data_IF_427820200664
#
_entry.id   IF_427820200664
#
_cell.length_a   1.000
_cell.length_b   1.000
_cell.length_c   1.000
_cell.angle_alpha   90.00
_cell.angle_beta   90.00
_cell.angle_gamma   90.00
#
_symmetry.space_group_name_H-M   'P 1'
#
loop_
_entity.id
_entity.type
_entity.pdbx_description
1 polymer ?
#
# COMPACT_ATOMS: atom_id res chain seq x y z
N UNK A 1 9.24 13.72 21.49
CA UNK A 1 8.00 13.61 20.60
C UNK A 1 7.39 12.56 20.05
N UNK A 2 6.42 12.81 19.95
CA UNK A 2 5.47 11.24 19.37
C UNK A 2 5.68 11.64 17.89
N UNK A 3 6.03 9.91 17.50
CA UNK A 3 6.20 9.83 16.41
C UNK A 3 4.70 9.79 15.49
N UNK A 4 4.88 11.03 14.30
CA UNK A 4 3.30 10.98 13.52
C UNK A 4 4.02 11.16 12.30
N UNK A 5 2.88 10.09 11.36
CA UNK A 5 3.03 9.63 9.95
C UNK A 5 2.61 11.19 9.56
N UNK A 6 2.73 12.07 8.27
CA UNK A 6 2.90 13.10 8.18
C UNK A 6 1.27 13.29 7.45
N UNK A 7 0.55 14.30 7.96
CA UNK A 7 -1.00 14.56 7.82
C UNK A 7 -0.88 14.78 6.25
N UNK A 8 0.11 15.71 5.46
CA UNK A 8 0.37 15.41 4.17
C UNK A 8 0.17 14.21 3.74
N UNK A 9 -0.84 14.33 2.75
CA UNK A 9 -0.26 13.11 1.85
C UNK A 9 0.64 13.70 0.21
N UNK A 10 1.08 12.27 -0.22
CA UNK A 10 1.73 12.76 -1.21
C UNK A 10 1.70 11.72 -2.36
N UNK A 11 1.78 11.92 -3.78
CA UNK A 11 1.40 10.92 -5.11
C UNK A 11 2.57 10.65 -5.21
N UNK A 12 2.96 9.39 -5.63
CA UNK A 12 4.00 8.87 -6.20
C UNK A 12 4.54 9.50 -7.62
N UNK A 13 5.46 9.85 -8.07
CA UNK A 13 5.72 10.21 -8.74
C UNK A 13 7.56 9.05 -9.66
N UNK A 14 7.09 8.71 -10.81
CA UNK A 14 8.01 7.87 -11.11
C UNK A 14 8.84 8.70 -11.96
N UNK A 15 10.12 8.51 -11.35
CA UNK A 15 11.22 9.07 -12.37
C UNK A 15 12.54 8.54 -11.89
N UNK A 16 14.18 9.16 -12.58
CA UNK A 16 15.10 8.19 -12.57
C UNK A 16 15.84 8.31 -11.10
N UNK A 17 16.13 7.40 -10.06
CA UNK A 17 16.85 8.28 -8.83
C UNK A 17 17.81 9.42 -8.97
N UNK A 18 17.47 10.38 -8.28
CA UNK A 18 18.07 12.05 -8.53
C UNK A 18 19.40 11.25 -7.24
N UNK A 19 20.51 11.98 -7.41
CA UNK A 19 21.90 12.04 -6.61
C UNK A 19 21.30 12.74 -5.07
N UNK A 20 21.72 12.21 -4.23
CA UNK A 20 21.45 13.00 -3.02
C UNK A 20 19.84 12.88 -2.11
N UNK A 21 18.64 12.50 -3.22
CA UNK A 21 17.32 12.49 -2.56
C UNK A 21 17.26 11.01 -1.69
N UNK A 22 16.07 11.23 -0.73
CA UNK A 22 15.65 9.97 -0.38
C UNK A 22 14.85 9.21 -1.56
N UNK A 23 15.89 8.16 -1.56
CA UNK A 23 15.51 6.88 -2.45
C UNK A 23 14.21 5.38 -2.15
N UNK A 24 13.17 6.34 -2.30
CA UNK A 24 11.99 5.54 -2.12
C UNK A 24 12.13 4.28 -3.71
N UNK A 25 11.75 3.00 -3.20
CA UNK A 25 11.88 2.50 -4.26
C UNK A 25 10.78 1.38 -4.69
N UNK A 26 10.17 1.76 -5.62
CA UNK A 26 8.92 0.93 -6.14
C UNK A 26 9.17 -0.42 -6.80
N UNK A 27 8.25 -1.22 -6.11
CA UNK A 27 9.01 -2.72 -6.75
C UNK A 27 10.35 -3.35 -6.38
N UNK A 28 10.41 -4.20 -7.77
CA UNK A 28 12.20 -4.89 -7.52
C UNK A 28 11.57 -6.18 -6.74
N UNK A 29 13.24 -6.47 -6.24
CA UNK A 29 13.56 -7.97 -5.83
C UNK A 29 13.16 -7.55 -4.29
N UNK A 30 12.54 -8.83 -3.75
CA UNK A 30 12.33 -8.85 -2.27
C UNK A 30 14.01 -8.90 -1.80
N UNK A 31 14.70 -8.28 -0.89
CA UNK A 31 15.87 -7.82 -0.04
C UNK A 31 15.44 -8.97 1.43
N UNK A 32 14.34 -8.67 1.99
CA UNK A 32 14.30 -9.52 3.15
C UNK A 32 14.46 -10.91 3.03
N UNK A 33 15.15 -11.72 3.61
CA UNK A 33 15.26 -13.27 3.47
C UNK A 33 13.69 -13.88 4.20
N UNK A 34 13.39 -13.29 5.10
CA UNK A 34 12.21 -13.68 6.01
C UNK A 34 10.87 -13.42 5.75
N UNK A 35 10.72 -12.92 4.23
CA UNK A 35 9.59 -12.33 3.72
C UNK A 35 8.91 -13.43 2.61
N UNK A 36 8.33 -14.13 3.41
CA UNK A 36 7.96 -15.29 2.16
C UNK A 36 5.99 -15.45 2.92
N UNK A 37 5.42 -15.46 1.65
CA UNK A 37 4.11 -16.01 1.86
C UNK A 37 3.79 -17.30 2.58
N UNK A 38 3.17 -17.46 3.18
CA UNK A 38 2.95 -18.62 4.26
C UNK A 38 2.13 -19.66 3.78
N UNK A 39 1.57 -19.49 2.90
CA UNK A 39 0.39 -20.16 2.65
C UNK A 39 0.71 -20.76 1.27
N UNK A 40 1.92 -20.04 -0.18
CA UNK A 40 2.40 -20.83 -1.48
C UNK A 40 3.80 -20.62 -1.17
N UNK A 41 4.30 -19.88 0.45
CA UNK A 41 5.94 -20.32 0.07
C UNK A 41 6.77 -19.47 -1.27
N UNK A 42 6.00 -19.23 -1.03
CA UNK A 42 6.53 -17.59 -2.65
C UNK A 42 7.03 -16.22 -1.92
N UNK A 43 8.19 -15.67 -2.37
CA UNK A 43 8.47 -14.46 -1.76
C UNK A 43 7.69 -13.77 -1.60
N UNK A 44 7.37 -12.94 -1.13
CA UNK A 44 6.15 -11.90 -0.87
C UNK A 44 7.05 -10.78 -1.55
N UNK A 45 5.57 -10.12 -2.57
CA UNK A 45 6.34 -8.87 -3.48
C UNK A 45 6.45 -7.59 -2.71
N UNK A 46 7.42 -6.74 -2.64
CA UNK A 46 7.88 -5.54 -2.61
C UNK A 46 6.76 -4.95 -3.54
N UNK A 47 5.91 -4.03 -2.49
CA UNK A 47 5.10 -3.00 -3.66
C UNK A 47 5.94 -2.02 -3.53
N UNK A 48 6.28 -1.45 -2.38
CA UNK A 48 6.83 -0.28 -2.01
C UNK A 48 8.44 0.34 -1.16
N UNK A 49 9.11 0.66 -1.02
CA UNK A 49 10.01 0.62 0.14
C UNK A 49 10.07 2.13 0.59
N UNK A 50 10.18 2.31 1.39
CA UNK A 50 9.99 3.99 1.82
C UNK A 50 11.35 3.78 2.32
N UNK A 51 12.48 5.15 1.91
CA UNK A 51 13.13 5.78 2.86
C UNK A 51 13.02 6.34 3.82
N UNK A 52 12.79 6.13 5.26
CA UNK A 52 12.98 6.53 6.06
C UNK A 52 13.51 7.74 6.65
N UNK A 53 14.81 8.18 6.18
CA UNK A 53 15.76 8.73 6.27
C UNK A 53 14.60 10.15 5.77
N UNK A 54 13.71 10.29 4.82
CA UNK A 54 13.00 11.58 4.45
C UNK A 54 12.26 11.77 5.85
N UNK A 55 12.60 13.02 6.24
CA UNK A 55 12.02 13.63 6.87
C UNK A 55 10.67 14.01 7.09
N UNK A 56 10.46 14.07 5.76
CA UNK A 56 8.79 14.59 5.90
C UNK A 56 7.63 13.45 5.92
N UNK A 57 7.96 12.20 6.28
CA UNK A 57 7.53 10.62 6.39
C UNK A 57 7.10 10.53 8.24
N UNK A 58 8.45 11.34 8.89
CA UNK A 58 8.54 10.60 10.22
C UNK A 58 8.51 9.60 10.82
N UNK A 59 9.45 8.82 10.18
CA UNK A 59 9.65 7.53 10.28
C UNK A 59 11.10 7.20 10.63
N UNK A 60 11.86 8.18 10.62
CA UNK A 60 13.33 7.41 10.63
C UNK A 60 13.34 6.72 12.29
N UNK A 61 13.08 7.04 13.54
CA UNK A 61 13.31 6.59 14.82
C UNK A 61 12.61 5.31 14.61
N UNK A 62 11.42 5.36 13.86
CA UNK A 62 10.18 3.85 14.28
C UNK A 62 11.10 2.67 13.16
N UNK A 63 10.97 3.29 12.10
CA UNK A 63 11.42 2.44 10.93
C UNK A 63 13.41 2.46 10.70
N UNK A 64 14.16 1.89 11.24
CA UNK A 64 15.54 3.14 10.81
C UNK A 64 16.31 2.42 9.66
N UNK A 65 15.55 1.25 9.68
CA UNK A 65 16.29 -0.06 7.80
C UNK A 65 15.56 0.65 6.60
N UNK A 66 14.01 2.03 6.83
CA UNK A 66 13.52 1.49 6.12
C UNK A 66 12.07 1.02 6.23
N UNK A 67 11.60 0.97 5.22
CA UNK A 67 9.56 0.83 5.46
C UNK A 67 9.56 0.08 4.15
N UNK A 68 9.58 -1.35 4.37
CA UNK A 68 9.33 -1.77 3.29
C UNK A 68 7.75 -2.73 3.27
N UNK A 69 6.94 -2.54 2.16
CA UNK A 69 5.29 -2.44 1.95
C UNK A 69 5.46 -4.29 0.85
N UNK A 70 5.16 -5.24 1.98
CA UNK A 70 4.70 -6.29 1.46
C UNK A 70 3.20 -6.63 1.24
N UNK A 71 3.33 -7.70 -0.01
CA UNK A 71 2.15 -8.79 0.08
C UNK A 71 2.02 -10.00 -1.14
N UNK A 72 1.29 -10.38 -0.80
CA UNK A 72 1.44 -11.77 -1.33
C UNK A 72 -0.10 -11.67 -2.52
N UNK A 73 0.12 -11.61 -3.68
CA UNK A 73 -0.59 -11.93 -4.57
C UNK A 73 -0.76 -13.17 -4.96
N UNK A 74 -0.50 -14.08 -4.70
CA UNK A 74 -0.65 -15.91 -5.23
C UNK A 74 -1.37 -16.77 -4.44
N UNK A 75 -2.29 -15.95 -3.85
CA UNK A 75 -3.11 -17.18 -2.96
C UNK A 75 -4.03 -16.09 -1.68
N UNK A 76 -5.09 -16.69 -1.27
CA UNK A 76 -5.99 -16.38 -0.53
C UNK A 76 -5.45 -15.69 0.53
N UNK A 77 -4.54 -14.72 0.93
CA UNK A 77 -4.24 -13.85 2.15
C UNK A 77 -4.83 -12.53 1.75
N UNK A 78 -5.39 -12.38 0.24
CA UNK A 78 -6.41 -11.27 0.28
C UNK A 78 -7.49 -11.26 0.98
N UNK A 79 -8.21 -12.18 0.92
CA UNK A 79 -9.31 -12.31 1.70
C UNK A 79 -9.59 -12.26 2.79
N UNK A 80 -8.32 -11.30 3.66
CA UNK A 80 -8.36 -10.87 5.56
C UNK A 80 -7.39 -10.09 5.23
N UNK A 81 -6.83 -9.62 6.38
CA UNK A 81 -5.94 -8.61 7.00
C UNK A 81 -4.96 -9.03 6.68
N UNK A 82 -3.77 -9.04 6.33
CA UNK A 82 -2.43 -9.63 6.25
C UNK A 82 -1.44 -8.35 7.22
N UNK A 83 -1.10 -9.29 8.07
CA UNK A 83 0.02 -7.92 9.25
C UNK A 83 1.11 -8.80 9.40
N UNK A 84 2.16 -7.98 9.35
CA UNK A 84 3.70 -8.26 9.96
C UNK A 84 4.10 -6.91 10.90
N UNK A 85 5.17 -7.60 11.80
CA UNK A 85 6.07 -6.93 12.38
C UNK A 85 7.22 -6.62 11.62
N UNK A 86 7.91 -5.12 11.34
CA UNK A 86 9.39 -5.22 10.65
C UNK A 86 10.03 -4.95 11.68
N UNK A 87 11.19 -5.91 11.92
CA UNK A 87 12.19 -5.35 13.04
C UNK A 87 13.71 -4.52 12.91
N UNK A 88 14.20 -4.39 13.60
CA UNK A 88 15.16 -3.19 13.54
C UNK A 88 16.28 -3.09 12.55
N UNK A 89 16.47 -4.44 12.26
CA UNK A 89 17.30 -4.53 10.61
C UNK A 89 16.65 -4.25 9.85
N UNK A 90 14.97 -4.76 9.29
CA UNK A 90 14.70 -4.74 8.24
C UNK A 90 14.37 -6.18 7.72
N UNK A 91 14.15 -7.13 9.01
CA UNK A 91 13.53 -8.43 8.87
C UNK A 91 12.08 -8.02 9.02
N UNK A 92 11.33 -9.63 8.53
CA UNK A 92 9.79 -9.34 8.95
C UNK A 92 9.30 -10.18 9.82
N UNK A 93 8.55 -10.34 10.24
CA UNK A 93 7.48 -11.67 11.19
C UNK A 93 6.43 -11.73 10.99
N UNK A 94 5.75 -12.66 10.45
CA UNK A 94 4.02 -12.22 10.09
C UNK A 94 3.38 -12.86 11.30
N UNK A 95 2.43 -12.20 11.56
CA UNK A 95 1.47 -12.06 12.60
C UNK A 95 0.68 -12.58 12.36
N UNK A 96 -0.53 -11.62 11.77
CA UNK A 96 -1.91 -12.30 11.03
C UNK A 96 -1.98 -12.64 9.59
N UNK A 97 -2.62 -13.87 9.09
CA UNK A 97 -2.82 -14.17 7.22
C UNK A 97 -4.25 -14.68 7.98
N UNK A 98 -4.74 -15.20 6.71
CA UNK A 98 -5.60 -16.05 6.33
C UNK A 98 -5.16 -17.12 6.08
N UNK A 99 -5.50 -18.28 6.43
CA UNK A 99 -4.96 -19.40 5.78
C UNK A 99 -5.76 -19.71 4.87
N UNK A 100 -4.89 -20.70 3.69
CA UNK A 100 -5.73 -20.83 2.65
C UNK A 100 -4.54 -21.04 1.41
N UNK A 101 -5.56 -21.75 0.15
CA UNK A 101 -4.39 -21.97 -1.22
C UNK A 101 -5.38 -21.33 -2.49
N UNK A 102 -4.99 -21.44 -3.45
CA UNK A 102 -5.39 -20.45 -4.11
C UNK A 102 -7.04 -20.76 -4.53
N UNK A 103 -7.55 -19.77 -4.45
CA UNK A 103 -9.00 -19.80 -4.71
C UNK A 103 -9.28 -19.72 -6.08
N UNK A 104 -9.76 -20.97 -7.05
CA UNK A 104 -10.37 -21.28 -8.53
C UNK A 104 -11.44 -20.53 -8.71
N UNK A 105 -11.99 -19.53 -7.95
CA UNK A 105 -13.42 -18.80 -7.79
C UNK A 105 -13.18 -18.02 -9.00
N UNK A 106 -12.25 -17.81 -9.53
CA UNK A 106 -12.33 -16.74 -11.01
C UNK A 106 -12.22 -17.58 -12.10
N UNK A 107 -12.60 -17.15 -13.26
CA UNK A 107 -12.39 -17.69 -14.96
C UNK A 107 -11.50 -16.95 -15.48
N UNK A 108 -10.61 -15.91 -14.88
CA UNK A 108 -9.31 -15.74 -15.20
C UNK A 108 -8.43 -16.31 -14.15
N UNK A 109 -7.17 -17.43 -14.42
CA UNK A 109 -6.61 -17.31 -13.65
C UNK A 109 -5.53 -16.48 -13.02
N UNK A 110 -5.69 -16.73 -11.81
CA UNK A 110 -5.15 -15.13 -11.22
C UNK A 110 -4.10 -16.43 -9.79
N UNK A 111 -2.69 -15.99 -9.81
CA UNK A 111 -2.29 -15.17 -10.70
C UNK A 111 -1.86 -15.80 -12.27
N UNK A 112 -1.93 -14.50 -13.50
CA UNK A 112 -1.66 -15.00 -14.86
C UNK A 112 -0.59 -15.95 -15.04
N UNK A 113 -0.87 -16.49 -16.15
CA UNK A 113 0.50 -17.70 -16.57
C UNK A 113 2.03 -16.90 -16.27
N UNK A 114 3.25 -16.93 -16.12
CA UNK A 114 4.24 -16.28 -16.18
C UNK A 114 4.55 -15.66 -15.01
N UNK A 115 3.70 -15.44 -14.29
CA UNK A 115 3.69 -13.84 -13.11
C UNK A 115 5.16 -14.40 -12.30
N UNK A 116 5.64 -12.52 -12.45
CA UNK A 116 6.67 -12.46 -11.79
C UNK A 116 7.03 -12.64 -10.31
N UNK A 117 8.53 -13.43 -10.03
CA UNK A 117 9.05 -13.00 -9.06
C UNK A 117 9.04 -11.51 -8.42
N UNK A 118 8.99 -10.61 -9.05
CA UNK A 118 8.98 -9.35 -8.79
C UNK A 118 8.71 -8.47 -10.14
N UNK A 119 8.21 -7.12 -9.54
CA UNK A 119 8.14 -6.40 -10.64
C UNK A 119 8.89 -5.33 -10.92
N UNK A 120 8.99 -4.81 -12.30
CA UNK A 120 10.07 -3.97 -12.43
C UNK A 120 10.44 -2.83 -11.33
N UNK A 121 12.01 -2.94 -10.79
CA UNK A 121 12.02 -1.87 -9.68
C UNK A 121 12.20 -0.49 -10.77
N UNK A 122 11.99 0.50 -9.50
CA UNK A 122 12.16 2.27 -9.99
C UNK A 122 12.02 2.96 -9.37
N UNK A 123 13.10 3.96 -8.74
CA UNK A 123 12.94 5.15 -7.77
C UNK A 123 11.37 5.70 -8.08
N UNK A 124 11.08 6.59 -6.96
CA UNK A 124 9.70 7.43 -7.00
C UNK A 124 10.54 8.88 -5.85
N UNK A 125 9.63 9.82 -6.04
CA UNK A 125 9.61 10.98 -5.60
C UNK A 125 8.14 10.87 -4.98
N UNK A 126 7.93 11.63 -3.74
CA UNK A 126 6.62 11.83 -3.20
C UNK A 126 6.48 13.36 -3.74
N UNK A 127 4.86 13.45 -4.19
CA UNK A 127 4.99 14.90 -5.01
C UNK A 127 3.63 15.30 -3.78
N UNK A 128 3.75 15.94 -2.79
CA UNK A 128 2.48 16.83 -1.74
C UNK A 128 1.44 17.15 -2.80
N UNK A 129 0.67 16.30 -2.22
CA UNK A 129 -1.02 16.50 -2.80
C UNK A 129 -1.38 18.49 -2.07
N UNK A 130 -1.96 18.63 -2.59
CA UNK A 130 -2.73 20.04 -2.34
C UNK A 130 -3.58 20.01 -1.60
N UNK A 131 -3.85 20.88 -0.72
CA UNK A 131 -5.00 21.28 0.35
C UNK A 131 -6.28 20.99 -0.29
N UNK A 132 -6.36 21.18 -1.58
CA UNK A 132 -7.40 21.48 -2.84
C UNK A 132 -7.42 19.77 -3.05
N UNK A 133 -6.76 19.03 -3.47
CA UNK A 133 -6.77 17.56 -3.61
C UNK A 133 -7.13 16.81 -2.18
N UNK A 134 -6.32 17.12 -0.83
CA UNK A 134 -6.95 16.00 0.36
C UNK A 134 -8.19 16.34 0.29
N UNK A 135 -8.76 17.63 0.47
CA UNK A 135 -10.08 18.11 0.42
C UNK A 135 -11.27 17.27 -0.18
N UNK A 136 -10.61 17.27 -1.42
CA UNK A 136 -11.71 16.93 -2.65
C UNK A 136 -11.24 14.71 -2.25
N UNK A 137 -10.56 14.47 -1.66
CA UNK A 137 -10.33 12.95 -1.50
C UNK A 137 -11.27 12.92 -0.26
N UNK A 138 -11.03 13.37 1.03
CA UNK A 138 -12.03 13.51 2.17
C UNK A 138 -13.59 13.44 1.54
N UNK A 139 -14.20 14.14 0.90
CA UNK A 139 -15.24 14.36 0.16
C UNK A 139 -16.44 13.07 -0.43
N UNK A 140 -14.73 13.00 -1.44
CA UNK A 140 -14.92 11.68 -2.59
C UNK A 140 -15.57 10.05 -1.41
N UNK A 141 -14.45 10.18 -0.28
CA UNK A 141 -14.87 9.43 0.47
C UNK A 141 -16.06 8.94 1.46
N UNK A 142 -16.21 10.34 1.35
CA UNK A 142 -17.49 10.64 2.45
C UNK A 142 -19.02 10.05 1.97
N UNK A 143 -18.53 10.16 0.27
CA UNK A 143 -19.64 10.07 -0.35
C UNK A 143 -20.38 8.31 -1.10
N UNK A 144 -19.07 7.84 -1.19
CA UNK A 144 -18.58 6.49 -1.76
C UNK A 144 -19.87 5.66 -1.54
N UNK A 145 -20.79 5.62 -0.21
CA UNK A 145 -21.82 4.37 -0.05
C UNK A 145 -23.16 4.62 -0.87
N UNK A 146 -22.99 6.42 -1.60
CA UNK A 146 -24.11 7.04 -1.94
C UNK A 146 -24.04 6.97 -3.69
N UNK A 147 -23.20 6.38 -4.00
CA UNK A 147 -22.63 7.14 -5.45
C UNK A 147 -23.88 6.39 -6.74
N UNK A 148 -24.86 6.35 -6.51
CA UNK A 148 -25.80 5.32 -7.02
C UNK A 148 -26.42 6.94 -8.35
N UNK A 149 -25.36 7.61 -8.72
CA UNK A 149 -25.54 8.65 -10.64
C UNK A 149 -25.48 10.10 -9.96
N UNK A 150 -24.70 10.75 -9.10
CA UNK A 150 -24.41 11.78 -8.31
C UNK A 150 -22.91 11.63 -10.04
N UNK A 151 -23.23 13.02 -10.86
CA UNK A 151 -21.56 13.19 -11.53
C UNK A 151 -20.78 13.66 -10.45
N UNK A 152 -19.59 13.71 -11.41
CA UNK A 152 -18.64 14.17 -9.95
C UNK A 152 -18.42 15.63 -9.91
N UNK A 153 -18.18 15.79 -8.60
CA UNK A 153 -17.94 17.15 -7.96
C UNK A 153 -17.03 18.04 -8.85
N UNK A 154 -15.96 17.59 -9.23
CA UNK A 154 -14.76 18.22 -9.90
C UNK A 154 -13.94 16.88 -11.10
N UNK A 155 -14.69 17.27 -11.71
CA UNK A 155 -14.04 15.94 -13.38
C UNK A 155 -12.72 15.78 -13.32
N UNK A 156 -12.00 16.93 -13.27
CA UNK A 156 -10.52 17.13 -13.79
C UNK A 156 -9.81 16.47 -12.41
N UNK A 157 -10.50 17.29 -11.57
CA UNK A 157 -9.79 16.59 -10.30
C UNK A 157 -9.99 15.00 -9.97
N UNK A 158 -10.93 14.45 -10.51
CA UNK A 158 -11.79 13.17 -10.47
C UNK A 158 -10.44 12.48 -11.42
N UNK A 159 -10.44 12.68 -12.18
CA UNK A 159 -9.62 12.47 -13.73
C UNK A 159 -7.88 12.09 -13.00
N UNK A 160 -7.74 13.09 -12.70
CA UNK A 160 -5.88 13.20 -11.85
C UNK A 160 -5.81 12.28 -10.69
N UNK A 161 -6.63 12.13 -9.89
CA UNK A 161 -6.65 11.61 -8.95
C UNK A 161 -7.17 10.46 -8.75
N UNK A 162 -7.80 9.71 -9.57
CA UNK A 162 -8.45 8.05 -9.96
C UNK A 162 -7.36 7.60 -10.99
N UNK A 163 -7.27 6.15 -10.65
CA UNK A 163 -6.23 5.69 -11.44
C UNK A 163 -5.15 5.86 -11.34
N UNK A 164 -4.54 7.13 -11.09
CA UNK A 164 -3.03 8.16 -11.53
C UNK A 164 -2.06 7.69 -10.16
N UNK A 165 -2.29 7.93 -8.99
CA UNK A 165 -1.13 7.55 -7.83
C UNK A 165 -1.51 6.60 -6.60
N UNK A 166 -0.30 5.91 -6.79
CA UNK A 166 -0.06 5.28 -5.10
C UNK A 166 0.06 6.71 -4.45
N UNK A 167 -0.18 6.30 -3.55
CA UNK A 167 0.00 7.83 -2.23
C UNK A 167 0.43 7.22 -1.08
N UNK A 168 1.11 7.91 -0.55
CA UNK A 168 1.80 7.81 1.02
C UNK A 168 1.11 9.01 1.89
N UNK A 169 0.61 8.97 3.26
CA UNK A 169 -0.05 9.17 4.01
C UNK A 169 -0.98 10.42 3.46
N UNK A 170 -1.72 11.62 4.47
CA UNK A 170 -2.79 12.02 4.28
C UNK A 170 -4.01 11.00 4.19
N UNK A 171 -5.03 11.80 3.80
CA UNK A 171 -6.43 10.75 3.49
C UNK A 171 -6.16 9.99 1.87
N UNK A 172 -6.32 8.68 2.28
CA UNK A 172 -6.54 7.35 0.81
C UNK A 172 -7.74 8.00 -0.06
N UNK A 173 -7.57 8.13 -1.31
CA UNK A 173 -8.43 8.08 -2.06
C UNK A 173 -8.84 6.57 -2.30
N UNK A 174 -10.33 5.89 -1.72
CA UNK A 174 -10.67 4.90 -1.93
C UNK A 174 -11.28 4.69 -2.65
N UNK A 175 -11.30 3.13 -3.64
CA UNK A 175 -12.21 2.58 -4.78
C UNK A 175 -13.74 2.49 -3.97
N UNK A 176 -13.66 1.85 -3.00
CA UNK A 176 -14.69 0.86 -2.12
C UNK A 176 -14.84 1.30 -0.92
N UNK A 177 -16.07 1.96 -0.05
CA UNK A 177 -16.36 2.34 0.93
C UNK A 177 -15.56 1.13 1.83
N UNK A 178 -14.51 1.40 3.33
CA UNK A 178 -14.15 0.95 4.43
C UNK A 178 -14.20 1.40 5.78
N UNK A 179 -14.18 0.18 6.29
CA UNK A 179 -14.43 -0.34 7.31
C UNK A 179 -13.80 -0.03 8.33
N UNK A 180 -13.04 1.43 8.95
CA UNK A 180 -11.70 1.89 9.62
C UNK A 180 -11.63 1.10 11.00
N UNK A 181 -13.08 0.63 11.51
CA UNK A 181 -13.17 -0.02 12.63
C UNK A 181 -12.48 -1.19 12.84
N UNK A 182 -12.11 -2.17 11.99
CA UNK A 182 -11.23 -3.34 11.86
C UNK A 182 -9.62 -2.60 12.27
N UNK A 183 -9.54 -1.47 11.90
CA UNK A 183 -7.98 -0.98 11.89
C UNK A 183 -7.05 -1.17 13.01
N UNK A 184 -6.68 -2.46 13.65
CA UNK A 184 -6.40 -2.07 14.92
C UNK A 184 -5.04 -3.06 15.27
N UNK A 185 -3.69 -2.42 15.55
CA UNK A 185 -2.84 -3.32 15.39
C UNK A 185 -2.91 -4.96 16.25
N UNK A 186 -2.37 -5.98 15.90
CA UNK A 186 -2.48 -6.98 16.49
C UNK A 186 -1.86 -7.30 18.43
N UNK A 187 -1.03 -6.43 18.56
CA UNK A 187 -0.52 -6.68 19.83
C UNK A 187 -0.56 -5.80 20.17
N UNK A 188 -0.88 -4.32 20.17
CA UNK A 188 -1.28 -3.03 21.59
C UNK A 188 -2.47 -3.21 21.33
N UNK A 189 -3.40 -2.96 20.29
CA UNK A 189 -5.14 -2.97 19.85
C UNK A 189 -5.47 -1.22 19.01
N UNK A 190 -4.21 -0.48 19.70
CA UNK A 190 -4.11 0.52 19.57
C UNK A 190 -4.57 0.90 17.91
N UNK A 191 -5.56 2.13 17.28
CA UNK A 191 -6.04 1.90 15.74
C UNK A 191 -4.53 2.35 15.05
N UNK A 192 -4.31 1.74 13.92
CA UNK A 192 -3.14 1.74 13.30
C UNK A 192 -3.45 3.30 11.80
N UNK A 193 -2.33 3.26 11.39
CA UNK A 193 -2.19 5.09 10.61
C UNK A 193 -2.06 4.60 9.30
N UNK A 194 -2.91 5.35 8.43
CA UNK A 194 -2.24 5.00 7.44
C UNK A 194 -1.45 5.60 6.63
N UNK A 195 -0.98 4.54 5.85
CA UNK A 195 1.00 4.62 5.40
C UNK A 195 0.92 4.74 4.31
N UNK A 196 0.05 4.01 3.31
CA UNK A 196 0.31 3.99 1.92
C UNK A 196 -0.75 3.72 1.05
N UNK A 197 -1.59 3.73 -0.45
CA UNK A 197 -2.48 3.38 -0.94
C UNK A 197 -1.54 2.90 -2.19
N UNK A 198 -1.36 1.74 -2.95
CA UNK A 198 -1.02 1.06 -3.82
C UNK A 198 -2.03 0.37 -4.83
N UNK A 199 -2.17 1.09 -5.84
CA UNK A 199 -3.23 0.62 -6.97
C UNK A 199 -2.57 -0.59 -7.56
N UNK A 200 -3.78 -1.24 -8.02
CA UNK A 200 -2.99 -2.21 -9.50
C UNK A 200 -2.00 -1.88 -10.62
N UNK A 201 -1.52 -0.60 -10.52
CA UNK A 201 -0.77 -0.13 -12.03
C UNK A 201 0.56 -0.64 -11.29
N UNK A 202 1.57 -1.39 -12.01
CA UNK A 202 2.85 -1.60 -11.77
C UNK A 202 3.40 -1.40 -13.59
N UNK A 203 4.82 -1.12 -13.40
CA UNK A 203 5.63 -0.73 -14.76
C UNK A 203 5.24 -2.09 -15.57
N UNK A 204 4.24 -3.11 -15.27
CA UNK A 204 4.11 -4.51 -16.54
C UNK A 204 2.84 -3.90 -16.55
N UNK A 205 2.71 -4.00 -18.22
CA UNK A 205 0.72 -4.31 -18.53
C UNK A 205 -0.28 -4.73 -18.04
N UNK A 206 0.43 -5.77 -17.17
CA UNK A 206 -0.84 -6.49 -17.06
C UNK A 206 -1.41 -6.30 -15.34
N UNK A 207 -0.58 -5.33 -14.89
CA UNK A 207 -0.80 -4.57 -13.52
C UNK A 207 -0.60 -5.78 -12.28
N UNK A 208 -0.47 -5.78 -11.21
CA UNK A 208 -0.40 -6.65 -10.12
C UNK A 208 -1.75 -7.42 -10.29
N UNK A 209 -2.38 -7.51 -10.28
CA UNK A 209 -3.84 -8.06 -10.29
C UNK A 209 -4.32 -8.77 -11.56
N UNK A 210 -4.12 -7.99 -12.55
CA UNK A 210 -5.10 -8.21 -13.72
C UNK A 210 -6.39 -6.92 -13.71
N UNK A 211 -6.62 -6.98 -12.77
CA UNK A 211 -7.56 -5.56 -12.58
C UNK A 211 -7.66 -4.45 -12.12
N UNK A 212 -7.89 -3.38 -12.88
CA UNK A 212 -7.47 -2.32 -12.48
C UNK A 212 -8.09 -1.60 -11.14
N UNK A 213 -9.11 -2.29 -11.13
CA UNK A 213 -9.76 -2.08 -9.35
C UNK A 213 -9.63 -2.64 -8.08
N UNK A 214 -8.12 -3.07 -8.34
CA UNK A 214 -7.21 -3.16 -7.13
C UNK A 214 -6.73 -2.62 -6.61
N UNK A 215 -6.73 -2.08 -5.00
CA UNK A 215 -6.33 -1.25 -4.49
C UNK A 215 -5.55 -1.92 -2.97
N UNK A 216 -4.95 -1.34 -2.78
CA UNK A 216 -3.52 -2.28 -1.58
C UNK A 216 -3.47 -1.19 -0.66
N UNK A 217 -3.98 -1.38 0.65
CA UNK A 217 -4.00 -0.35 1.63
C UNK A 217 -3.19 -0.60 2.87
N UNK A 218 -2.12 0.27 3.39
CA UNK A 218 -1.09 -0.08 4.08
C UNK A 218 -1.20 0.71 5.68
N UNK A 219 -1.58 0.26 6.74
CA UNK A 219 -1.40 1.07 7.96
C UNK A 219 -0.39 0.70 8.57
N UNK A 220 0.15 1.31 9.95
CA UNK A 220 1.50 0.97 10.24
C UNK A 220 0.89 1.28 11.82
N UNK A 221 1.39 0.29 12.53
CA UNK A 221 1.21 0.66 14.44
C UNK A 221 2.99 1.30 14.64
N UNK A 222 3.02 2.59 14.78
CA UNK A 222 4.00 3.19 15.08
C UNK A 222 4.81 2.75 16.30
N UNK A 223 3.87 2.37 17.25
CA UNK A 223 4.74 1.75 18.75
C UNK A 223 4.91 0.46 18.88
N UNK A 224 4.68 -0.42 17.48
CA UNK A 224 4.89 -2.04 17.66
C UNK A 224 5.47 -2.27 16.52
N UNK A 225 5.96 -1.47 15.63
CA UNK A 225 6.84 -1.47 14.24
C UNK A 225 5.54 -2.45 13.32
N UNK A 226 4.88 -2.71 13.16
CA UNK A 226 3.42 -3.33 12.74
C UNK A 226 3.66 -2.74 11.40
N UNK A 227 3.14 -3.27 10.49
CA UNK A 227 2.57 -3.20 8.94
C UNK A 227 0.95 -4.27 8.84
N UNK A 228 0.40 -3.39 8.29
CA UNK A 228 -1.24 -4.41 8.41
C UNK A 228 -1.43 -3.80 6.95
N UNK A 229 -1.63 -4.50 5.89
CA UNK A 229 -1.95 -4.34 4.49
C UNK A 229 -3.69 -5.53 4.27
N UNK A 230 -4.35 -4.44 3.27
CA UNK A 230 -5.91 -5.14 3.33
C UNK A 230 -5.94 -4.72 1.47
N UNK A 231 -6.47 -5.32 1.05
CA UNK A 231 -7.18 -5.33 -0.21
C UNK A 231 -8.44 -4.95 -0.07
N UNK A 232 -8.68 -3.31 -1.11
CA UNK A 232 -10.30 -2.81 -0.85
C UNK A 232 -10.31 -3.26 -2.66
N UNK A 233 -11.04 -4.23 -2.80
CA UNK A 233 -12.02 -4.27 -3.85
C UNK A 233 -13.29 -4.92 -3.47
N UNK A 234 -14.40 -4.67 -4.62
CA UNK A 234 -15.73 -5.35 -4.43
C UNK A 234 -16.06 -6.79 -3.84
#
# INVERSE_FOLDING_TARGET
>A
MIPTISQQGYLLKFQPAKRNHPSHIFCGENHCRDAWCPNCNKPLLRLLQLDTSDTRLGLSDVFPAGLPLYYCWTCTIYKDLFCYQVNAEGTISILRYRQGLYDYEYEIPYPYDDYPAFFPETAVELVPLTQKEQAFIYEMNATIDTRTGTEPLDEELCDKLYGTGHQVGGEPFLIFPWNYEEMRCPLCRKELRFCASIWNECLDERGFAGDEWVQHLFFVCLDCHVVMADENTT
#
